data_IF_768303204196
#
_entry.id   IF_768303204196
#
_cell.length_a   1.000
_cell.length_b   1.000
_cell.length_c   1.000
_cell.angle_alpha   90.00
_cell.angle_beta   90.00
_cell.angle_gamma   90.00
#
_symmetry.space_group_name_H-M   'P 1'
#
loop_
_entity.id
_entity.type
_entity.pdbx_description
1 polymer ?
#
# COMPACT_ATOMS: atom_id res chain seq x y z
N UNK A 1 -62.64 19.65 -17.58
CA UNK A 1 -61.81 19.37 -18.88
C UNK A 1 -60.45 19.83 -18.24
N UNK A 2 -59.68 18.61 -18.27
CA UNK A 2 -58.14 18.49 -18.30
C UNK A 2 -57.40 19.69 -16.92
N UNK A 3 -56.48 18.93 -16.65
CA UNK A 3 -55.23 17.74 -16.31
C UNK A 3 -54.22 18.99 -16.51
N UNK A 4 -52.91 19.49 -15.99
CA UNK A 4 -51.71 17.85 -15.74
C UNK A 4 -51.52 18.64 -14.14
N UNK A 5 -50.79 17.56 -13.53
CA UNK A 5 -50.00 17.76 -12.50
C UNK A 5 -48.13 17.94 -12.85
N UNK A 6 -47.73 18.96 -12.20
CA UNK A 6 -46.23 18.98 -12.54
C UNK A 6 -45.53 18.41 -11.03
N UNK A 7 -45.08 17.29 -11.48
CA UNK A 7 -44.08 16.85 -10.43
C UNK A 7 -42.83 16.89 -10.91
N UNK A 8 -42.05 17.75 -10.45
CA UNK A 8 -40.73 18.01 -10.59
C UNK A 8 -39.71 17.28 -9.69
N UNK A 9 -39.34 15.86 -10.66
CA UNK A 9 -38.69 14.94 -9.93
C UNK A 9 -36.89 15.90 -10.54
N UNK A 10 -36.82 16.21 -8.93
CA UNK A 10 -34.96 16.74 -9.10
C UNK A 10 -34.57 15.50 -9.52
N UNK A 11 -33.97 15.29 -10.41
CA UNK A 11 -32.28 13.93 -10.60
C UNK A 11 -31.67 15.07 -9.87
N UNK A 12 -31.20 14.20 -8.43
CA UNK A 12 -29.73 14.49 -7.98
C UNK A 12 -28.79 13.78 -8.56
N UNK A 13 -28.06 14.21 -9.61
CA UNK A 13 -26.87 13.19 -10.16
C UNK A 13 -25.96 12.77 -8.88
N UNK A 14 -26.45 11.21 -8.74
CA UNK A 14 -24.89 11.16 -7.62
C UNK A 14 -23.81 10.76 -8.57
N UNK A 15 -22.86 12.12 -8.33
CA UNK A 15 -21.35 12.05 -9.06
C UNK A 15 -20.94 11.23 -7.83
N UNK A 16 -20.59 9.67 -7.97
CA UNK A 16 -19.84 8.85 -7.34
C UNK A 16 -18.49 9.32 -7.39
N UNK A 17 -18.73 10.11 -6.34
CA UNK A 17 -16.95 9.97 -6.01
C UNK A 17 -16.32 8.87 -5.80
N UNK A 18 -15.55 8.58 -6.91
CA UNK A 18 -14.57 7.44 -6.43
C UNK A 18 -13.53 7.57 -5.02
N UNK A 19 -14.00 6.87 -3.86
CA UNK A 19 -13.28 7.44 -2.89
C UNK A 19 -12.27 6.35 -2.86
N UNK A 20 -10.86 6.61 -3.23
CA UNK A 20 -9.83 6.27 -3.27
C UNK A 20 -9.58 6.58 -1.65
N UNK A 21 -9.19 5.39 -0.97
CA UNK A 21 -8.41 5.11 -0.09
C UNK A 21 -7.07 6.02 0.02
N UNK A 22 -6.82 6.88 1.04
CA UNK A 22 -5.09 7.00 0.65
C UNK A 22 -4.31 6.27 1.36
N UNK A 23 -3.10 6.33 0.55
CA UNK A 23 -2.10 5.34 0.43
C UNK A 23 -1.84 5.32 2.08
N UNK A 24 -1.22 3.95 2.63
CA UNK A 24 -1.14 3.31 3.54
C UNK A 24 0.60 3.30 3.58
N UNK A 25 1.07 3.92 4.68
CA UNK A 25 2.52 3.99 5.01
C UNK A 25 3.11 3.38 6.17
N UNK A 26 4.02 2.37 5.78
CA UNK A 26 4.40 1.31 7.24
C UNK A 26 5.89 1.78 7.05
N UNK A 27 6.69 1.80 8.48
CA UNK A 27 8.01 2.81 8.60
C UNK A 27 8.66 1.81 9.84
N UNK A 28 10.00 1.58 9.85
CA UNK A 28 10.71 0.75 10.71
C UNK A 28 12.14 1.25 10.85
N UNK A 29 13.18 0.05 11.44
CA UNK A 29 14.61 -0.47 11.22
C UNK A 29 14.77 -1.97 11.18
N UNK A 30 16.05 -1.82 10.09
CA UNK A 30 16.56 -3.47 10.31
C UNK A 30 17.67 -3.11 10.82
N UNK A 31 17.79 -4.57 11.43
CA UNK A 31 19.61 -4.97 12.48
C UNK A 31 20.69 -4.72 11.49
N UNK A 32 20.07 -6.03 10.41
CA UNK A 32 21.12 -7.08 9.54
C UNK A 32 21.11 -6.87 8.07
N UNK A 33 22.13 -7.41 7.33
CA UNK A 33 21.71 -6.93 5.93
C UNK A 33 20.82 -8.02 5.31
N UNK A 34 20.65 -9.19 6.52
CA UNK A 34 20.09 -10.76 6.04
C UNK A 34 18.40 -10.34 6.19
N UNK A 35 17.92 -9.49 7.05
CA UNK A 35 16.58 -9.00 7.44
C UNK A 35 15.78 -9.02 6.15
N UNK A 36 14.71 -9.21 6.39
CA UNK A 36 13.55 -9.01 5.32
C UNK A 36 12.42 -8.48 6.35
N UNK A 37 11.83 -7.89 5.35
CA UNK A 37 10.53 -6.94 5.82
C UNK A 37 9.26 -7.19 5.41
N UNK A 38 8.34 -7.51 6.00
CA UNK A 38 7.59 -8.16 5.41
C UNK A 38 6.04 -7.35 5.73
N UNK A 39 5.26 -6.60 4.76
CA UNK A 39 4.02 -6.16 4.57
C UNK A 39 2.97 -6.85 3.78
N UNK A 40 2.22 -7.54 4.78
CA UNK A 40 0.89 -8.00 4.22
C UNK A 40 -0.09 -6.92 3.57
N UNK A 41 -0.73 -7.48 2.26
CA UNK A 41 -2.19 -6.68 2.41
C UNK A 41 -2.97 -7.68 1.52
N UNK A 42 -4.79 -7.04 1.50
CA UNK A 42 -5.32 -7.97 1.13
C UNK A 42 -6.34 -6.95 -0.22
N UNK A 43 -6.93 -7.80 -1.42
CA UNK A 43 -7.78 -7.21 -2.18
C UNK A 43 -9.12 -8.09 -1.79
N UNK A 44 -9.99 -7.47 -1.85
CA UNK A 44 -11.38 -7.72 -1.52
C UNK A 44 -12.21 -8.23 -3.41
N UNK A 45 -11.53 -7.46 -3.71
CA UNK A 45 -12.07 -7.66 -5.22
C UNK A 45 -11.18 -7.31 -5.85
N UNK A 46 -11.12 -7.33 -7.47
CA UNK A 46 -9.70 -7.58 -8.39
C UNK A 46 -9.32 -5.85 -8.24
N UNK A 47 -8.35 -5.59 -8.69
CA UNK A 47 -7.83 -4.23 -8.69
C UNK A 47 -7.31 -4.12 -9.76
N UNK A 48 -6.89 -2.63 -9.91
CA UNK A 48 -6.29 -1.90 -11.28
C UNK A 48 -5.34 -0.36 -10.77
N UNK A 49 -4.25 -0.55 -11.16
CA UNK A 49 -3.51 0.35 -10.59
C UNK A 49 -3.10 0.50 -8.73
N UNK A 50 -2.28 -1.06 -8.90
CA UNK A 50 -1.95 -1.08 -7.22
C UNK A 50 -0.57 -1.30 -7.66
N UNK A 51 -0.50 -0.32 -6.74
CA UNK A 51 0.93 0.63 -6.32
C UNK A 51 1.69 0.33 -5.11
N UNK A 52 3.25 0.11 -4.88
CA UNK A 52 3.62 -0.05 -3.83
C UNK A 52 5.41 0.08 -4.04
N UNK A 53 5.59 0.74 -2.93
CA UNK A 53 6.96 1.35 -3.16
C UNK A 53 7.91 1.62 -2.17
N UNK A 54 8.91 1.94 -2.27
CA UNK A 54 9.98 2.63 -0.94
C UNK A 54 10.51 4.09 -0.90
N UNK A 55 9.81 4.37 0.37
CA UNK A 55 11.63 5.34 -0.06
C UNK A 55 12.56 5.56 1.49
N UNK A 56 12.87 4.39 1.53
CA UNK A 56 13.79 4.15 2.34
C UNK A 56 15.39 4.41 2.22
N UNK A 57 15.83 4.57 1.07
CA UNK A 57 17.11 5.09 0.69
C UNK A 57 17.54 6.31 0.70
N UNK A 58 16.29 7.47 0.55
CA UNK A 58 16.53 8.85 0.64
C UNK A 58 17.77 9.27 1.10
N UNK A 59 18.55 9.68 -0.47
CA UNK A 59 19.58 9.84 -0.68
C UNK A 59 20.88 9.43 -0.08
N UNK A 60 21.39 8.10 -0.19
CA UNK A 60 21.58 7.15 0.92
C UNK A 60 22.52 7.66 1.94
N UNK A 61 20.97 7.99 2.24
CA UNK A 61 21.18 7.44 4.04
C UNK A 61 20.83 6.67 4.44
N UNK A 62 19.96 5.69 3.96
CA UNK A 62 20.06 4.14 4.39
C UNK A 62 20.14 3.54 3.12
N UNK A 63 20.40 2.46 4.10
CA UNK A 63 20.13 0.73 2.94
C UNK A 63 19.40 1.36 1.49
N UNK A 64 20.35 0.44 0.19
CA UNK A 64 19.38 0.14 -1.05
C UNK A 64 18.32 -0.82 -1.19
N UNK A 65 17.37 -0.28 -1.01
CA UNK A 65 16.52 -1.39 -0.92
C UNK A 65 15.48 -2.06 -1.90
N UNK A 66 15.58 -3.42 -1.95
CA UNK A 66 15.10 -4.43 -3.21
C UNK A 66 13.96 -4.84 -2.77
N UNK A 67 13.02 -5.05 -3.55
CA UNK A 67 11.04 -5.67 -3.08
C UNK A 67 10.82 -6.91 -4.00
N UNK A 68 10.31 -7.40 -3.37
CA UNK A 68 9.52 -8.59 -4.11
C UNK A 68 7.83 -8.52 -3.96
N UNK A 69 7.13 -9.11 -4.42
CA UNK A 69 5.34 -9.60 -4.94
C UNK A 69 5.08 -10.80 -4.28
N UNK A 70 4.53 -11.37 -3.56
CA UNK A 70 4.14 -12.86 -3.62
C UNK A 70 2.88 -13.06 -3.23
N UNK A 71 2.29 -14.17 -3.86
CA UNK A 71 0.58 -14.72 -3.34
C UNK A 71 0.71 -15.57 -2.06
N UNK A 72 0.15 -14.80 -0.75
CA UNK A 72 0.04 -14.90 0.06
C UNK A 72 -0.67 -16.41 0.28
N UNK A 73 -1.18 -17.17 -0.09
CA UNK A 73 -1.62 -18.14 -0.66
C UNK A 73 -0.47 -19.67 -0.35
N UNK A 74 -0.05 -19.17 -1.60
CA UNK A 74 1.09 -20.53 -2.43
C UNK A 74 2.21 -19.61 -2.20
N UNK A 75 2.66 -19.23 -1.99
CA UNK A 75 4.18 -18.33 -1.77
C UNK A 75 4.56 -18.06 -3.06
N UNK A 76 3.59 -18.66 -4.18
CA UNK A 76 4.27 -17.88 -5.55
C UNK A 76 5.06 -16.65 -5.35
N UNK A 77 6.04 -16.25 -6.24
CA UNK A 77 6.87 -15.11 -6.88
C UNK A 77 5.97 -14.32 -7.79
N UNK A 78 5.36 -13.05 -7.52
CA UNK A 78 4.47 -12.92 -8.94
C UNK A 78 5.75 -11.53 -9.81
N UNK A 79 6.15 -11.02 -8.52
CA UNK A 79 6.98 -9.94 -9.60
C UNK A 79 8.19 -9.45 -7.95
N UNK A 80 9.12 -9.03 -8.63
CA UNK A 80 10.40 -8.61 -7.79
C UNK A 80 11.08 -7.11 -8.86
N UNK A 81 11.87 -6.38 -8.52
CA UNK A 81 12.27 -4.71 -8.89
C UNK A 81 13.42 -4.45 -7.92
N UNK A 82 14.34 -3.63 -8.40
CA UNK A 82 15.64 -3.46 -7.62
C UNK A 82 15.56 -1.93 -7.53
N UNK A 83 15.21 -1.29 -8.83
CA UNK A 83 14.71 0.04 -8.98
C UNK A 83 13.97 0.32 -9.49
N UNK A 84 13.04 1.61 -9.04
CA UNK A 84 11.65 2.19 -9.56
C UNK A 84 11.72 3.76 -9.02
N UNK A 85 12.53 4.49 -9.38
CA UNK A 85 11.80 6.00 -8.81
C UNK A 85 10.86 6.73 -9.75
N UNK A 86 10.19 6.16 -10.24
CA UNK A 86 9.10 6.67 -10.86
C UNK A 86 7.94 5.91 -10.68
N UNK A 87 7.64 5.46 -9.48
CA UNK A 87 5.95 4.80 -8.73
C UNK A 87 5.65 6.21 -8.30
N UNK A 88 6.08 6.56 -7.33
CA UNK A 88 6.04 8.38 -6.94
C UNK A 88 7.38 8.98 -7.05
N UNK A 89 7.78 9.62 -7.78
CA UNK A 89 8.65 10.76 -7.71
C UNK A 89 8.46 11.83 -6.47
N UNK A 90 7.54 11.91 -5.85
CA UNK A 90 6.94 12.98 -4.98
C UNK A 90 7.64 12.45 -3.58
N UNK A 91 8.00 10.83 -3.38
CA UNK A 91 8.27 10.43 -1.89
C UNK A 91 9.71 9.74 -2.44
N UNK A 92 9.68 9.09 -3.71
CA UNK A 92 11.20 8.51 -4.22
C UNK A 92 12.58 9.35 -4.47
N UNK A 93 13.75 8.37 -4.00
CA UNK A 93 15.22 8.70 -4.66
C UNK A 93 15.22 7.53 -5.46
N UNK A 94 16.36 7.92 -6.24
CA UNK A 94 16.90 6.72 -7.60
C UNK A 94 17.09 5.24 -7.13
N UNK A 95 17.50 5.12 -5.96
CA UNK A 95 17.74 3.85 -5.73
C UNK A 95 16.37 3.19 -4.87
N UNK A 96 15.50 3.85 -4.94
CA UNK A 96 13.65 2.59 -4.07
C UNK A 96 13.16 2.10 -5.11
N UNK A 97 12.88 1.32 -4.45
CA UNK A 97 12.20 -0.44 -5.53
C UNK A 97 10.75 0.03 -5.04
N UNK A 98 10.40 -0.68 -5.99
CA UNK A 98 8.95 -0.82 -5.99
C UNK A 98 8.26 -1.43 -7.15
N UNK A 99 6.66 -1.98 -7.83
CA UNK A 99 6.05 -2.24 -8.28
C UNK A 99 4.59 -1.35 -8.72
N UNK A 100 4.40 -1.13 -9.69
CA UNK A 100 3.31 -0.60 -9.99
C UNK A 100 2.31 -1.56 -11.20
N UNK A 101 1.33 -1.97 -10.40
CA UNK A 101 0.68 -3.22 -10.92
C UNK A 101 -0.78 -2.59 -12.18
N UNK A 102 -0.66 -2.64 -13.06
CA UNK A 102 -1.83 -2.35 -14.05
C UNK A 102 -3.25 -2.91 -14.23
N UNK A 103 -2.96 -4.83 -13.37
CA UNK A 103 -4.64 -5.22 -12.88
C UNK A 103 -3.30 -6.41 -11.67
N UNK A 104 -4.36 -6.55 -10.50
CA UNK A 104 -3.88 -7.66 -9.65
C UNK A 104 -4.99 -7.93 -9.16
N UNK A 105 -5.61 -9.70 -8.93
CA UNK A 105 -6.39 -9.71 -8.80
C UNK A 105 -7.07 -10.29 -7.17
N UNK A 106 -8.52 -10.10 -7.08
CA UNK A 106 -8.52 -10.45 -5.04
C UNK A 106 -8.01 -11.63 -4.56
N UNK A 107 -7.11 -11.45 -3.79
CA UNK A 107 -6.60 -11.98 -3.16
C UNK A 107 -5.55 -11.25 -1.63
N UNK A 108 -4.62 -12.55 -0.81
CA UNK A 108 -3.86 -11.96 -0.19
C UNK A 108 -2.48 -12.39 -0.80
N UNK A 109 -1.55 -11.17 -0.22
CA UNK A 109 -0.36 -11.08 -1.18
C UNK A 109 0.22 -10.56 0.45
N UNK A 110 1.67 -10.55 -0.33
CA UNK A 110 3.03 -10.44 0.95
C UNK A 110 3.91 -9.50 -0.14
N UNK A 111 3.99 -8.55 0.53
CA UNK A 111 5.34 -7.54 -0.09
C UNK A 111 6.68 -7.43 0.78
N UNK A 112 7.48 -8.10 0.58
CA UNK A 112 8.83 -7.71 1.09
C UNK A 112 9.89 -6.52 0.60
N UNK A 113 10.44 -6.34 1.48
CA UNK A 113 11.88 -5.07 1.33
C UNK A 113 12.75 -5.90 1.74
N UNK A 114 14.24 -5.93 1.11
CA UNK A 114 15.05 -6.66 1.81
C UNK A 114 16.10 -5.46 1.20
N UNK A 115 17.88 -5.96 1.87
CA UNK A 115 18.55 -5.13 1.51
C UNK A 115 19.32 -5.14 -0.16
N UNK A 116 19.24 -4.44 -0.96
CA UNK A 116 20.21 -4.94 -2.38
C UNK A 116 21.94 -5.46 -1.64
N UNK A 117 22.14 -6.72 -2.44
CA UNK A 117 21.37 -7.45 -3.47
C UNK A 117 20.86 -9.10 -3.36
N UNK A 118 19.64 -8.95 -2.28
CA UNK A 118 19.01 -10.16 -1.12
C UNK A 118 18.00 -10.25 -2.03
N UNK A 119 18.21 -10.57 -3.62
CA UNK A 119 16.66 -11.29 -4.27
C UNK A 119 15.84 -12.34 -3.49
N UNK A 120 14.96 -12.70 -4.47
CA UNK A 120 14.38 -13.96 -3.70
C UNK A 120 15.17 -15.30 -4.33
N UNK A 121 15.74 -16.30 -4.10
CA UNK A 121 16.38 -17.23 -3.87
C UNK A 121 15.55 -18.53 -4.93
N UNK A 122 14.54 -18.15 -5.68
CA UNK A 122 13.35 -19.17 -6.93
C UNK A 122 12.33 -18.01 -6.56
N UNK A 123 10.87 -19.40 -6.56
CA UNK A 123 10.43 -19.14 -7.59
C UNK A 123 8.85 -19.20 -6.27
N UNK A 124 9.27 -19.47 -5.03
CA UNK A 124 8.09 -19.91 -4.14
C UNK A 124 9.02 -18.79 -2.40
N UNK A 125 8.25 -18.55 -2.02
CA UNK A 125 8.76 -17.86 -0.74
C UNK A 125 9.51 -18.71 0.37
N UNK A 126 9.32 -20.01 0.24
CA UNK A 126 10.02 -21.18 1.08
C UNK A 126 11.38 -21.84 0.46
N UNK A 127 11.58 -20.97 -0.72
CA UNK A 127 13.49 -21.27 -1.44
C UNK A 127 14.40 -20.16 -0.70
N UNK A 128 13.30 -19.07 0.30
CA UNK A 128 14.49 -18.16 0.79
C UNK A 128 14.79 -16.88 -0.07
N UNK A 129 15.85 -16.12 0.18
CA UNK A 129 16.42 -15.34 -0.06
C UNK A 129 17.79 -15.15 -0.31
N UNK A 130 18.88 -14.19 -1.38
CA UNK A 130 19.99 -14.71 -1.84
C UNK A 130 20.87 -14.85 -0.28
N UNK A 131 20.53 -13.88 0.67
CA UNK A 131 21.81 -14.01 1.98
C UNK A 131 20.91 -14.75 3.13
N UNK A 132 19.89 -15.56 3.34
CA UNK A 132 19.66 -17.01 3.90
C UNK A 132 20.93 -17.41 4.18
N UNK A 133 20.88 -18.12 4.94
CA UNK A 133 22.08 -18.62 5.35
C UNK A 133 23.48 -17.98 5.99
N UNK A 134 23.22 -17.18 5.28
CA UNK A 134 25.10 -16.12 5.95
C UNK A 134 24.69 -15.68 7.35
N UNK A 135 25.93 -15.52 8.00
CA UNK A 135 26.13 -15.17 8.97
C UNK A 135 25.68 -13.93 9.46
N UNK A 136 24.67 -12.80 10.60
CA UNK A 136 24.09 -11.77 10.13
C UNK A 136 25.46 -10.71 10.34
N UNK A 137 25.17 -9.66 9.40
CA UNK A 137 26.04 -8.22 9.78
C UNK A 137 25.29 -7.19 10.34
N UNK A 138 25.39 -6.27 10.59
CA UNK A 138 25.05 -4.90 11.26
C UNK A 138 25.48 -4.57 10.04
N UNK A 139 24.29 -3.37 9.55
CA UNK A 139 23.97 -2.59 8.20
C UNK A 139 25.29 -1.82 8.59
N UNK A 140 25.30 -0.64 9.58
CA UNK A 140 26.70 0.10 9.71
C UNK A 140 27.78 -0.46 9.84
N UNK A 141 28.20 -1.84 9.65
CA UNK A 141 29.33 -2.85 9.16
C UNK A 141 29.51 -3.36 8.35
N UNK A 142 28.40 -3.28 7.46
CA UNK A 142 28.06 -3.86 6.05
C UNK A 142 28.51 -3.13 4.89
N UNK A 143 29.56 -3.88 4.44
CA UNK A 143 29.80 -3.18 2.89
C UNK A 143 29.18 -3.51 1.95
N UNK A 144 27.97 -2.78 1.61
CA UNK A 144 26.72 -3.29 0.82
C UNK A 144 27.59 -3.05 -0.73
N UNK A 145 26.59 -3.79 -1.34
CA UNK A 145 27.05 -4.66 -2.94
C UNK A 145 26.25 -2.83 -3.70
N UNK A 146 27.03 -2.32 -4.27
CA UNK A 146 26.80 -1.32 -5.26
C UNK A 146 26.54 0.46 -4.23
N UNK A 147 27.04 0.28 -3.08
CA UNK A 147 27.25 1.31 -2.01
C UNK A 147 28.23 1.40 -1.20
N UNK A 148 28.13 1.83 0.08
CA UNK A 148 28.94 2.60 0.98
C UNK A 148 28.92 1.49 2.40
N UNK A 149 29.86 1.29 3.14
CA UNK A 149 29.79 0.99 4.56
C UNK A 149 28.74 2.11 5.35
N UNK A 150 28.31 1.62 6.52
CA UNK A 150 27.81 2.66 7.58
C UNK A 150 26.05 3.12 7.37
N UNK A 151 25.94 2.50 6.20
CA UNK A 151 23.95 2.62 6.24
C UNK A 151 23.45 2.58 7.09
N UNK A 152 22.68 3.81 6.82
CA UNK A 152 21.15 3.64 8.26
C UNK A 152 20.15 2.73 7.94
N UNK A 153 19.77 2.61 8.58
CA UNK A 153 18.71 1.21 9.02
C UNK A 153 17.20 1.11 9.16
N UNK A 154 16.48 2.39 8.49
CA UNK A 154 15.66 2.88 8.05
C UNK A 154 14.92 2.59 7.20
N UNK A 155 13.26 1.72 6.85
CA UNK A 155 12.94 1.43 5.78
C UNK A 155 11.34 2.26 6.44
N UNK A 156 10.96 2.28 4.64
CA UNK A 156 9.22 3.07 4.98
C UNK A 156 8.72 2.30 3.32
N UNK A 157 7.59 1.92 3.30
CA UNK A 157 7.11 1.62 2.15
C UNK A 157 5.75 2.24 2.39
N UNK A 158 5.16 2.34 1.04
CA UNK A 158 4.11 2.31 0.96
C UNK A 158 2.94 1.50 0.06
N UNK A 159 1.22 1.75 0.32
CA UNK A 159 0.37 0.68 -0.60
C UNK A 159 -0.36 1.69 -0.47
N UNK A 160 -0.37 1.14 -2.14
CA UNK A 160 -1.74 1.91 -2.56
C UNK A 160 -2.75 1.57 -3.48
N UNK A 161 -3.85 1.72 -3.12
CA UNK A 161 -5.27 1.17 -4.25
C UNK A 161 -5.23 -0.59 -3.99
N UNK A 162 -4.35 -0.63 -2.08
CA UNK A 162 -5.07 -1.86 -1.23
C UNK A 162 -6.56 -1.84 -0.29
N UNK A 163 -6.97 -2.94 -0.26
CA UNK A 163 -8.03 -2.64 0.45
C UNK A 163 -7.60 -2.57 2.29
N UNK A 164 -7.02 -3.51 2.34
CA UNK A 164 -5.85 -3.52 4.04
C UNK A 164 -4.26 -4.04 3.84
N UNK A 165 -3.83 -3.03 4.96
CA UNK A 165 -2.60 -3.65 4.94
C UNK A 165 -1.96 -4.18 6.66
N UNK A 166 -1.08 -4.37 6.84
CA UNK A 166 -0.49 -4.20 8.01
C UNK A 166 1.29 -4.50 8.15
N UNK A 167 1.73 -4.78 9.10
CA UNK A 167 3.18 -4.94 9.25
C UNK A 167 3.43 -5.58 10.78
N UNK A 168 3.40 -6.41 10.69
CA UNK A 168 3.94 -7.15 12.03
C UNK A 168 5.10 -6.46 12.86
N UNK A 169 6.28 -6.00 12.70
CA UNK A 169 7.11 -5.20 13.06
C UNK A 169 7.21 -3.37 13.13
N UNK A 170 5.65 -2.99 12.39
CA UNK A 170 5.39 -1.85 12.83
C UNK A 170 5.05 -1.07 13.81
N UNK A 171 5.66 -0.72 15.15
CA UNK A 171 5.47 -0.26 16.55
C UNK A 171 4.39 0.61 16.69
N UNK A 172 4.05 1.07 15.49
CA UNK A 172 2.05 1.34 16.24
C UNK A 172 1.36 0.67 15.31
N UNK A 173 1.39 -0.21 14.99
CA UNK A 173 0.17 -1.54 14.35
C UNK A 173 0.06 -2.42 15.79
N UNK A 174 -0.41 -1.92 16.93
CA UNK A 174 -0.95 -2.63 17.93
C UNK A 174 -2.56 -3.01 17.55
N UNK A 175 -3.31 -2.65 16.94
CA UNK A 175 -4.31 -3.10 16.71
C UNK A 175 -4.81 -3.40 15.13
N UNK A 176 -5.48 -4.54 14.76
CA UNK A 176 -5.50 -5.65 13.70
C UNK A 176 -6.08 -5.14 12.40
N UNK A 177 -6.03 -3.85 12.34
CA UNK A 177 -6.92 -3.51 10.96
C UNK A 177 -6.50 -1.80 11.26
N UNK A 178 -5.70 -1.00 9.96
CA UNK A 178 -5.54 0.17 9.84
C UNK A 178 -7.28 0.57 9.23
N UNK A 179 -8.32 0.88 9.61
CA UNK A 179 -9.51 1.05 9.07
C UNK A 179 -9.72 2.49 8.36
N UNK A 180 -9.43 2.02 7.13
CA UNK A 180 -9.71 3.52 6.17
C UNK A 180 -11.08 3.84 6.46
N UNK A 181 -10.88 5.45 6.49
CA UNK A 181 -11.99 6.06 6.86
C UNK A 181 -12.91 5.62 5.78
N UNK A 182 -14.18 5.66 6.41
CA UNK A 182 -15.71 5.39 5.59
C UNK A 182 -16.04 6.46 4.62
N UNK A 183 -16.20 6.51 3.37
CA UNK A 183 -16.35 7.01 2.54
C UNK A 183 -17.70 8.51 3.02
N UNK A 184 -16.89 9.48 2.52
CA UNK A 184 -18.14 10.53 2.18
C UNK A 184 -19.16 10.34 2.56
N UNK A 185 -19.73 9.09 1.94
CA UNK A 185 -21.03 8.58 1.28
C UNK A 185 -22.16 8.26 2.51
N UNK A 186 -21.56 7.94 4.06
CA UNK A 186 -22.29 7.90 5.10
C UNK A 186 -22.70 9.25 5.37
N UNK A 187 -22.41 10.90 5.44
CA UNK A 187 -22.27 12.28 5.50
C UNK A 187 -23.16 12.76 4.31
N UNK A 188 -22.99 11.96 2.91
CA UNK A 188 -24.28 12.69 1.85
C UNK A 188 -25.36 12.26 2.12
N UNK A 189 -25.05 10.54 2.28
CA UNK A 189 -26.47 9.82 2.72
C UNK A 189 -27.45 10.38 3.76
N UNK A 190 -26.75 10.76 4.89
CA UNK A 190 -27.30 11.94 6.28
C UNK A 190 -27.76 13.15 5.67
N UNK A 191 -26.65 13.69 4.95
CA UNK A 191 -27.60 14.72 4.34
C UNK A 191 -28.65 14.56 3.26
N UNK A 192 -28.79 13.93 2.59
CA UNK A 192 -29.52 13.70 2.11
C UNK A 192 -31.38 13.30 2.73
N UNK A 193 -30.83 12.53 3.59
CA UNK A 193 -32.08 12.04 4.49
C UNK A 193 -32.51 13.47 5.08
N UNK A 194 -31.89 14.18 5.62
CA UNK A 194 -32.08 15.78 6.39
C UNK A 194 -32.95 16.29 5.30
N UNK A 195 -32.14 16.29 4.11
CA UNK A 195 -32.76 17.48 2.72
C UNK A 195 -34.40 16.95 2.66
N UNK A 196 -34.61 15.78 2.28
CA UNK A 196 -35.60 15.11 2.34
C UNK A 196 -36.85 15.24 3.11
N UNK A 197 -36.39 15.34 4.57
CA UNK A 197 -37.26 15.94 5.58
C UNK A 197 -37.61 16.87 6.01
N UNK A 198 -36.96 18.13 5.49
CA UNK A 198 -37.31 19.40 5.84
C UNK A 198 -38.44 19.85 4.16
N UNK A 199 -37.71 18.92 3.10
CA UNK A 199 -39.06 19.56 1.71
C UNK A 199 -40.41 18.96 2.87
N UNK A 200 -40.39 17.59 3.36
CA UNK A 200 -41.83 16.97 3.89
C UNK A 200 -42.57 17.88 4.69
N UNK A 201 -41.83 18.44 5.74
CA UNK A 201 -41.94 19.89 6.60
C UNK A 201 -42.97 20.86 5.74
N UNK A 202 -42.25 21.29 4.46
CA UNK A 202 -42.72 22.04 3.78
C UNK A 202 -44.25 21.84 3.35
N UNK A 203 -44.40 20.94 2.90
CA UNK A 203 -46.08 20.15 2.54
C UNK A 203 -46.99 20.13 3.41
N UNK A 204 -46.90 20.62 4.52
CA UNK A 204 -47.62 20.05 5.90
C UNK A 204 -48.26 21.29 6.82
N UNK A 205 -47.69 22.71 5.91
CA UNK A 205 -48.05 24.13 6.26
C UNK A 205 -48.57 24.76 5.26
#
# INVERSE_FOLDING_TARGET
MRNVKYLVAGCLLAAGSTSHAAPINFTGQIEYHNDIIYNYFTLDSDATDVRMWTDSFNDGENFDPITALWNADDGALIAENDDDDTINPDTQTIYDSGLNLGSLSAGDYLFTVATYANFAAGTNLSDGFDYDGQDPILLAEWDQPANEVDMGPNWSVWLDNVDRASNPDDPDDSDDSVSVPEPDTLALFSLGLLGLASLRRRKSA
#
